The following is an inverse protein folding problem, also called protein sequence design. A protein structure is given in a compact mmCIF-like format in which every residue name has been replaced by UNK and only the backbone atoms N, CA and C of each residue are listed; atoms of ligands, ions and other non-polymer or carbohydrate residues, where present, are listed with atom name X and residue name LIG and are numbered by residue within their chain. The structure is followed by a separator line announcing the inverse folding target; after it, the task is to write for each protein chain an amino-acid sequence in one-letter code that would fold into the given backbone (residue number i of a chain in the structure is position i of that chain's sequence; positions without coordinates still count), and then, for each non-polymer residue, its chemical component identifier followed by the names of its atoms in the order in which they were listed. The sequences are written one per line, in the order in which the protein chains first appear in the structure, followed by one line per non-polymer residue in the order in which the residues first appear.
data_IF_270422603022
#
_entry.id   IF_270422603022
#
_cell.length_a   1.000
_cell.length_b   1.000
_cell.length_c   1.000
_cell.angle_alpha   90.00
_cell.angle_beta   90.00
_cell.angle_gamma   90.00
#
_symmetry.space_group_name_H-M   'P 1'
#
loop_
_entity.id
_entity.type
_entity.pdbx_description
1 polymer ?
#
# COMPACT_ATOMS: atom_id res chain seq x y z
N UNK A 1 -10.78 20.53 -10.43
CA UNK A 1 -9.85 21.11 -9.97
C UNK A 1 -9.07 20.49 -8.61
N UNK A 2 -8.15 19.06 -9.20
CA UNK A 2 -7.86 18.21 -7.56
C UNK A 2 -7.12 18.79 -6.68
N UNK A 3 -7.19 19.35 -5.66
CA UNK A 3 -6.30 20.24 -4.54
C UNK A 3 -5.52 19.29 -4.36
N UNK A 4 -4.46 19.17 -4.68
CA UNK A 4 -2.76 18.74 -4.36
C UNK A 4 -2.96 19.22 -2.41
N UNK A 5 -3.05 18.12 -1.72
CA UNK A 5 -3.12 18.35 -0.36
C UNK A 5 -2.00 17.50 -0.26
N UNK A 6 -0.87 18.43 0.28
CA UNK A 6 0.73 18.30 0.66
C UNK A 6 0.00 17.17 1.92
N UNK A 7 1.01 16.26 1.41
CA UNK A 7 0.80 15.32 2.77
C UNK A 7 1.89 15.97 3.99
N UNK A 8 1.07 16.51 5.50
CA UNK A 8 2.22 17.02 6.41
C UNK A 8 2.31 16.57 7.81
N UNK A 9 3.40 16.01 8.23
CA UNK A 9 3.73 15.76 9.43
C UNK A 9 4.27 16.45 10.80
N UNK A 10 3.10 16.76 11.81
CA UNK A 10 3.87 17.55 12.93
C UNK A 10 4.16 16.63 13.76
N UNK A 11 5.09 16.98 14.34
CA UNK A 11 5.94 16.20 15.31
C UNK A 11 4.99 17.17 16.79
N UNK A 12 4.01 16.43 17.83
CA UNK A 12 3.81 16.66 18.74
C UNK A 12 4.31 16.88 20.32
N UNK A 13 5.11 15.43 20.75
CA UNK A 13 5.71 15.63 21.39
C UNK A 13 6.72 14.38 21.28
N UNK A 14 8.11 14.41 21.83
CA UNK A 14 9.09 13.60 22.22
C UNK A 14 9.36 13.03 24.04
N UNK A 15 9.71 11.55 23.41
CA UNK A 15 9.79 11.34 25.26
C UNK A 15 11.51 12.00 25.60
N UNK A 16 11.40 12.22 26.85
CA UNK A 16 12.94 12.65 27.13
C UNK A 16 13.88 11.01 27.58
N UNK A 17 13.47 10.05 27.44
CA UNK A 17 14.01 8.76 28.20
C UNK A 17 13.80 7.63 27.34
N UNK A 18 13.19 8.42 25.73
CA UNK A 18 13.76 6.94 25.13
C UNK A 18 13.40 7.91 23.75
N UNK A 19 13.64 6.91 22.70
CA UNK A 19 13.04 7.43 21.00
C UNK A 19 11.90 7.56 20.77
N UNK A 20 10.76 7.33 21.75
CA UNK A 20 9.70 7.30 21.31
C UNK A 20 9.22 9.15 21.08
N UNK A 21 8.26 8.79 19.95
CA UNK A 21 7.60 10.12 19.11
C UNK A 21 5.95 9.65 19.20
N UNK A 22 5.27 11.45 19.66
CA UNK A 22 3.93 11.29 19.34
C UNK A 22 4.04 12.10 18.10
N UNK A 23 3.55 12.30 16.88
CA UNK A 23 3.16 13.08 15.84
C UNK A 23 1.56 13.21 15.66
N UNK A 24 1.60 13.95 14.71
CA UNK A 24 0.39 13.83 13.82
C UNK A 24 0.41 14.22 12.36
N UNK A 25 -0.23 13.31 11.04
CA UNK A 25 0.58 13.14 9.81
C UNK A 25 -1.23 13.88 9.77
N UNK A 26 -1.15 14.49 8.13
CA UNK A 26 -2.54 15.17 7.68
C UNK A 26 -2.42 14.27 6.27
N UNK A 27 -3.46 14.16 5.49
CA UNK A 27 -3.84 13.42 4.65
C UNK A 27 -5.01 13.95 3.90
N UNK A 28 -5.20 14.32 2.48
CA UNK A 28 -6.64 14.71 2.48
C UNK A 28 -8.02 13.89 2.43
N UNK A 29 -7.55 12.40 3.01
CA UNK A 29 -8.82 12.30 3.89
C UNK A 29 -8.98 12.22 5.54
N UNK A 30 -8.09 12.85 5.81
CA UNK A 30 -7.78 13.00 7.38
C UNK A 30 -6.39 13.16 8.07
N UNK A 31 -6.91 13.18 9.53
CA UNK A 31 -5.35 13.10 10.16
C UNK A 31 -5.29 12.07 11.07
N UNK A 32 -4.38 11.66 11.29
CA UNK A 32 -3.32 10.32 12.09
C UNK A 32 -2.33 10.63 12.53
N UNK A 33 -2.88 10.15 14.08
CA UNK A 33 -2.08 9.84 15.47
C UNK A 33 -1.29 9.07 15.20
N UNK A 34 -0.22 9.40 15.64
CA UNK A 34 0.95 8.74 15.01
C UNK A 34 1.93 7.95 16.73
N UNK A 35 2.72 6.85 17.33
CA UNK A 35 1.83 5.98 16.64
C UNK A 35 0.47 5.20 16.47
N UNK A 36 0.25 4.34 15.16
CA UNK A 36 -1.06 3.93 15.19
C UNK A 36 -0.51 2.70 14.90
N UNK A 37 -1.82 1.61 14.99
CA UNK A 37 -1.84 0.36 13.93
C UNK A 37 -2.73 0.49 12.34
N UNK A 38 -2.44 0.22 10.98
CA UNK A 38 -3.28 0.08 10.44
C UNK A 38 -4.02 -1.18 10.25
N UNK A 39 -5.09 -1.65 10.49
CA UNK A 39 -5.63 -2.86 10.06
C UNK A 39 -5.08 -2.39 8.78
N UNK A 40 -5.54 -4.43 8.28
CA UNK A 40 -4.95 -4.25 7.06
C UNK A 40 -6.31 -4.98 6.00
N UNK A 41 -6.95 -4.21 5.05
CA UNK A 41 -7.66 -4.22 4.07
C UNK A 41 -7.39 -5.01 2.44
N UNK A 42 -6.37 -6.14 2.63
CA UNK A 42 -6.13 -6.73 1.30
C UNK A 42 -6.85 -6.80 0.39
N UNK A 43 -7.70 -6.38 -0.20
CA UNK A 43 -9.06 -6.39 -1.39
C UNK A 43 -9.93 -5.93 -1.24
N UNK A 44 -9.75 -4.43 -0.84
CA UNK A 44 -10.75 -3.52 -0.66
C UNK A 44 -11.60 -3.79 1.15
N UNK A 45 -11.48 -4.81 1.80
CA UNK A 45 -11.94 -4.98 2.72
C UNK A 45 -10.97 -5.49 4.11
N UNK A 46 -11.27 -5.40 5.63
CA UNK A 46 -10.64 -6.34 6.13
C UNK A 46 -11.09 -7.55 6.64
N UNK A 47 -10.90 -8.81 6.29
CA UNK A 47 -11.01 -10.24 6.08
C UNK A 47 -12.49 -10.77 7.51
N UNK A 48 -13.57 -10.68 7.40
CA UNK A 48 -14.49 -11.10 8.67
C UNK A 48 -14.68 -9.95 9.32
N UNK A 49 -14.48 -8.75 9.18
CA UNK A 49 -14.64 -7.62 9.39
C UNK A 49 -15.95 -6.49 8.93
N UNK A 50 -17.30 -6.31 9.46
CA UNK A 50 -17.83 -4.93 8.54
C UNK A 50 -17.11 -3.76 8.59
N UNK A 51 -17.21 -3.09 8.16
CA UNK A 51 -16.32 -1.61 7.41
C UNK A 51 -17.00 -1.11 8.42
N UNK A 52 -18.22 -0.44 9.23
CA UNK A 52 -18.36 0.14 9.96
C UNK A 52 -17.84 -0.59 11.37
N UNK A 53 -17.35 -2.03 11.75
CA UNK A 53 -16.85 -2.25 12.80
C UNK A 53 -15.26 -1.73 13.15
N UNK A 54 -15.05 -1.56 11.81
CA UNK A 54 -13.51 -1.05 11.83
C UNK A 54 -13.44 -0.13 12.29
N UNK A 55 -14.85 1.43 11.44
CA UNK A 55 -14.76 2.45 11.68
C UNK A 55 -15.46 2.84 13.07
N UNK A 56 -15.93 2.65 13.90
CA UNK A 56 -17.07 2.66 15.20
C UNK A 56 -16.03 1.74 16.10
N UNK A 57 -16.11 0.47 16.18
CA UNK A 57 -15.64 -0.34 17.05
C UNK A 57 -14.06 -0.27 17.42
N UNK A 58 -13.33 -0.46 16.19
CA UNK A 58 -11.67 -0.60 16.45
C UNK A 58 -11.54 0.97 16.18
N UNK A 59 -11.71 1.53 15.52
CA UNK A 59 -11.83 3.60 15.58
C UNK A 59 -10.87 3.20 14.72
N UNK A 60 -10.56 2.19 13.43
CA UNK A 60 -9.14 2.64 12.81
C UNK A 60 -9.43 4.24 12.18
N UNK A 61 -7.99 4.77 12.55
CA UNK A 61 -8.09 6.20 11.58
C UNK A 61 -7.17 5.69 10.12
N UNK A 62 -6.76 4.77 9.90
CA UNK A 62 -5.97 4.33 8.62
C UNK A 62 -6.39 2.63 8.46
N UNK A 63 -6.22 2.39 6.66
CA UNK A 63 -6.16 0.90 6.66
C UNK A 63 -5.25 1.04 5.37
N UNK A 64 -4.42 -0.44 5.50
CA UNK A 64 -3.64 -0.72 4.09
C UNK A 64 -4.11 -1.16 3.05
N UNK A 65 -4.20 -0.83 1.94
CA UNK A 65 -4.53 -1.89 1.10
C UNK A 65 -3.29 -2.46 0.30
N UNK A 66 -3.80 -3.84 -0.46
CA UNK A 66 -2.39 -4.27 -1.18
C UNK A 66 -2.63 -4.18 -2.63
N UNK A 67 -1.80 -3.14 -3.17
CA UNK A 67 -1.43 -3.10 -4.47
C UNK A 67 -1.93 -3.99 -5.28
N UNK A 68 -0.88 -5.38 -5.52
CA UNK A 68 -0.54 -6.32 -6.10
C UNK A 68 -2.08 -7.44 -6.05
N UNK A 69 -2.85 -7.16 -4.77
CA UNK A 69 -4.18 -7.90 -4.92
C UNK A 69 -5.14 -6.83 -5.68
N UNK A 70 -5.46 -5.89 -5.06
CA UNK A 70 -6.12 -4.90 -5.98
C UNK A 70 -5.88 -4.69 -7.63
N UNK A 71 -4.67 -4.65 -8.01
CA UNK A 71 -4.47 -4.75 -9.56
C UNK A 71 -5.38 -6.10 -9.90
N UNK A 72 -5.08 -6.96 -9.56
CA UNK A 72 -5.66 -8.68 -10.11
C UNK A 72 -7.18 -8.52 -9.97
N UNK A 73 -7.55 -8.15 -8.80
CA UNK A 73 -9.15 -8.40 -8.21
C UNK A 73 -9.56 -7.48 -7.19
N UNK A 74 -10.12 -6.48 -7.45
CA UNK A 74 -10.86 -6.08 -8.63
C UNK A 74 -10.57 -5.70 -9.70
N UNK A 75 -9.31 -5.51 -10.25
CA UNK A 75 -8.96 -4.49 -11.56
C UNK A 75 -8.91 -3.08 -11.34
N UNK A 76 -7.84 -2.27 -12.04
CA UNK A 76 -8.31 -1.05 -12.08
C UNK A 76 -9.23 -0.59 -12.87
N UNK A 77 -9.62 -1.10 -13.84
CA UNK A 77 -10.95 -0.55 -14.89
C UNK A 77 -12.09 -1.02 -13.81
N UNK A 78 -12.13 -1.69 -12.56
CA UNK A 78 -13.16 -1.56 -11.96
C UNK A 78 -13.29 -0.50 -11.12
N UNK A 79 -11.87 -0.36 -10.10
CA UNK A 79 -11.53 0.49 -9.08
C UNK A 79 -11.51 2.07 -9.80
N UNK A 80 -11.30 2.38 -10.92
CA UNK A 80 -11.59 4.01 -12.12
C UNK A 80 -13.05 4.31 -11.79
N UNK A 81 -13.80 3.19 -12.33
CA UNK A 81 -15.56 3.33 -12.52
C UNK A 81 -16.05 3.43 -11.53
N UNK A 82 -15.82 3.22 -10.13
CA UNK A 82 -15.90 3.29 -8.68
C UNK A 82 -15.13 4.41 -8.47
N UNK A 83 -14.84 4.90 -9.02
CA UNK A 83 -14.32 6.33 -8.45
C UNK A 83 -12.96 6.44 -7.07
N UNK A 84 -11.94 5.53 -7.59
CA UNK A 84 -11.20 5.07 -6.80
C UNK A 84 -11.45 3.92 -5.69
N UNK A 85 -10.48 3.74 -4.32
CA UNK A 85 -10.25 2.60 -3.56
C UNK A 85 -11.63 3.21 -2.89
N UNK A 86 -11.42 4.32 -2.21
CA UNK A 86 -12.17 5.06 -0.89
C UNK A 86 -13.53 4.79 -1.25
N UNK A 87 -14.49 5.14 -2.22
CA UNK A 87 -15.40 4.96 -2.80
C UNK A 87 -15.88 3.47 -3.19
N UNK A 88 -14.72 2.55 -3.47
CA UNK A 88 -14.88 1.33 -3.93
C UNK A 88 -15.31 0.55 -2.17
N UNK A 89 -14.87 1.02 -1.15
CA UNK A 89 -14.98 0.23 -0.83
C UNK A 89 -15.89 0.92 0.71
N UNK A 90 -16.45 2.23 0.79
CA UNK A 90 -17.27 2.84 1.12
C UNK A 90 -16.12 3.33 3.10
N UNK A 91 -14.81 4.03 2.49
CA UNK A 91 -14.06 4.52 3.18
C UNK A 91 -13.59 5.75 3.35
N UNK A 92 -14.08 6.56 4.44
CA UNK A 92 -13.88 8.00 4.13
C UNK A 92 -12.61 8.39 5.02
N UNK A 93 -11.66 7.86 5.52
CA UNK A 93 -10.22 8.18 6.28
C UNK A 93 -9.36 7.78 5.44
N UNK A 94 -7.85 7.96 5.67
CA UNK A 94 -6.85 7.16 4.90
C UNK A 94 -6.40 6.58 4.47
N UNK A 95 -6.25 5.99 3.43
CA UNK A 95 -5.40 4.83 2.82
C UNK A 95 -4.23 4.82 2.30
N UNK A 96 -3.39 4.07 3.08
CA UNK A 96 -1.90 3.74 2.56
C UNK A 96 -2.25 2.40 1.57
N UNK A 97 -1.47 2.48 0.65
CA UNK A 97 -1.14 0.89 -0.17
C UNK A 97 0.17 0.60 -0.22
N UNK A 98 0.44 -0.45 0.03
CA UNK A 98 2.07 -1.01 -0.20
C UNK A 98 2.34 -0.94 -1.69
N UNK A 99 3.40 -1.08 -1.90
CA UNK A 99 4.39 -1.23 -3.72
C UNK A 99 3.42 -2.51 -4.05
N UNK A 100 3.08 -3.73 -3.35
CA UNK A 100 2.98 -5.12 -4.24
C UNK A 100 4.40 -5.89 -4.47
N UNK A 101 5.19 -5.12 -3.90
CA UNK A 101 6.55 -6.09 -4.53
C UNK A 101 6.77 -7.18 -3.73
N UNK A 102 6.53 -7.34 -1.83
CA UNK A 102 5.96 -8.85 -1.76
C UNK A 102 5.49 -9.64 -2.14
N UNK A 103 4.19 -9.34 -2.41
CA UNK A 103 3.39 -10.27 -3.00
C UNK A 103 3.90 -10.52 -4.51
N UNK A 104 4.48 -9.99 -5.17
CA UNK A 104 5.07 -10.42 -6.67
C UNK A 104 6.35 -11.95 -5.76
N UNK A 105 6.94 -11.37 -4.98
CA UNK A 105 7.95 -12.42 -4.60
C UNK A 105 7.34 -13.33 -3.87
N UNK A 106 6.42 -13.45 -2.96
CA UNK A 106 5.88 -14.72 -2.44
C UNK A 106 4.31 -15.29 -2.99
N UNK A 107 3.78 -14.67 -3.50
CA UNK A 107 2.67 -15.22 -4.43
C UNK A 107 3.08 -15.77 -5.58
N UNK A 108 3.93 -15.13 -6.39
CA UNK A 108 4.12 -15.38 -8.00
C UNK A 108 4.96 -16.57 -8.07
N UNK A 109 3.87 -17.55 -9.06
CA UNK A 109 4.92 -18.93 -8.91
C UNK A 109 5.83 -18.85 -9.99
N UNK A 110 5.82 -18.02 -11.04
CA UNK A 110 7.12 -17.85 -11.53
C UNK A 110 7.31 -16.24 -11.78
N UNK A 111 8.52 -16.05 -11.39
CA UNK A 111 8.86 -14.56 -11.99
C UNK A 111 10.14 -14.26 -12.49
N UNK A 112 10.27 -12.99 -13.11
CA UNK A 112 11.55 -13.42 -13.82
C UNK A 112 11.80 -11.47 -13.50
N UNK A 113 12.78 -11.08 -12.54
CA UNK A 113 13.32 -10.22 -12.01
C UNK A 113 14.52 -9.24 -13.30
N UNK A 114 14.42 -8.16 -13.11
CA UNK A 114 15.46 -7.58 -14.57
C UNK A 114 15.29 -5.63 -13.84
N UNK A 115 16.50 -5.27 -14.30
CA UNK A 115 16.54 -3.97 -13.76
C UNK A 115 14.74 -2.77 -14.42
N UNK A 116 14.41 -3.28 -15.16
CA UNK A 116 13.49 -2.81 -16.00
C UNK A 116 11.93 -2.88 -14.99
N UNK A 117 12.38 -4.04 -14.34
CA UNK A 117 11.03 -3.89 -13.19
C UNK A 117 10.72 -5.93 -13.06
N UNK A 118 9.81 -6.38 -12.89
CA UNK A 118 9.23 -7.83 -12.39
C UNK A 118 8.42 -8.59 -13.19
N UNK A 119 8.42 -9.15 -14.42
CA UNK A 119 7.32 -9.84 -15.30
C UNK A 119 6.98 -11.17 -14.06
N UNK A 120 5.79 -11.10 -13.84
CA UNK A 120 5.26 -11.92 -12.78
C UNK A 120 3.81 -12.80 -13.46
N UNK A 121 3.56 -14.01 -13.05
CA UNK A 121 2.28 -14.89 -13.06
C UNK A 121 1.68 -14.95 -12.15
N UNK A 122 0.39 -14.31 -12.30
CA UNK A 122 -1.01 -14.23 -11.40
C UNK A 122 -1.66 -15.42 -10.90
N UNK A 123 -1.12 -15.78 -9.74
CA UNK A 123 -1.88 -16.61 -8.67
C UNK A 123 -3.38 -17.12 -9.19
N UNK A 124 -3.83 -16.20 -9.81
CA UNK A 124 -5.59 -16.12 -9.72
C UNK A 124 -5.78 -16.99 -10.94
N UNK A 125 -5.42 -16.53 -12.29
CA UNK A 125 -5.54 -16.96 -13.47
C UNK A 125 -4.56 -17.60 -14.24
N UNK A 126 -2.98 -17.04 -13.66
CA UNK A 126 -1.80 -17.55 -14.26
C UNK A 126 -1.47 -16.36 -15.78
N UNK A 127 -2.38 -15.71 -15.65
CA UNK A 127 -2.51 -14.82 -16.69
C UNK A 127 -0.61 -14.23 -16.34
N UNK A 128 0.24 -13.27 -17.29
CA UNK A 128 1.37 -12.70 -17.19
C UNK A 128 1.42 -11.26 -17.20
N UNK A 129 1.64 -10.83 -16.17
CA UNK A 129 2.04 -9.22 -15.55
C UNK A 129 3.45 -8.56 -15.60
N UNK A 130 3.55 -7.79 -15.57
CA UNK A 130 4.36 -6.88 -15.55
C UNK A 130 4.23 -5.34 -14.71
N UNK A 131 5.21 -5.67 -14.03
CA UNK A 131 5.61 -4.24 -12.85
C UNK A 131 7.21 -3.79 -13.09
N UNK A 132 6.72 -2.47 -13.15
CA UNK A 132 8.08 -1.36 -13.34
C UNK A 132 7.69 -0.41 -12.21
N UNK A 133 8.76 0.04 -11.55
CA UNK A 133 8.56 1.04 -10.87
C UNK A 133 7.69 2.41 -11.09
N UNK A 134 7.98 2.61 -12.56
CA UNK A 134 6.34 3.71 -13.10
C UNK A 134 5.20 3.07 -13.03
N UNK A 135 5.31 2.23 -13.68
CA UNK A 135 3.65 1.79 -13.49
C UNK A 135 2.99 1.24 -11.89
N UNK A 136 3.40 1.20 -11.51
CA UNK A 136 3.12 0.44 -10.30
C UNK A 136 2.80 1.84 -9.24
N UNK A 137 3.52 3.06 -10.01
CA UNK A 137 2.88 4.26 -9.20
C UNK A 137 1.68 4.89 -9.78
N UNK A 138 1.63 4.34 -11.50
CA UNK A 138 0.38 4.69 -11.62
C UNK A 138 -0.71 3.45 -11.31
N UNK A 139 -0.51 2.90 -11.03
CA UNK A 139 -1.44 1.41 -10.32
C UNK A 139 -2.37 2.29 -9.49
N UNK A 140 -1.05 2.84 -8.25
CA UNK A 140 -1.69 2.99 -7.20
C UNK A 140 -2.39 4.31 -7.36
N UNK A 141 -2.09 5.40 -7.77
CA UNK A 141 -2.97 6.71 -8.37
C UNK A 141 -4.15 6.22 -8.94
N UNK A 142 -3.94 4.87 -9.40
CA UNK A 142 -5.68 4.50 -10.38
C UNK A 142 -6.47 4.30 -8.95
N UNK A 143 -5.87 3.38 -8.24
CA UNK A 143 -6.41 3.03 -6.59
C UNK A 143 -6.84 4.47 -6.42
N UNK A 144 -6.03 5.33 -5.78
CA UNK A 144 -6.31 6.15 -5.02
C UNK A 144 -6.23 6.83 -3.88
N UNK A 145 -5.20 5.79 -3.13
CA UNK A 145 -4.77 5.94 -1.94
C UNK A 145 -4.01 7.38 -1.32
N UNK A 146 -4.19 7.54 -0.26
CA UNK A 146 -3.63 9.25 0.49
C UNK A 146 -2.12 8.97 0.34
N UNK A 147 -1.73 7.43 0.87
CA UNK A 147 -0.10 7.41 1.05
C UNK A 147 0.41 6.16 0.07
N UNK A 148 1.03 5.99 -0.71
CA UNK A 148 1.81 5.16 -1.87
C UNK A 148 2.94 5.14 -1.35
N UNK A 149 3.31 4.30 -1.46
CA UNK A 149 4.92 2.93 -1.69
C UNK A 149 5.68 3.06 -3.04
N UNK A 150 7.11 2.98 -2.86
CA UNK A 150 7.76 2.82 -3.75
C UNK A 150 8.06 1.28 -4.00
N UNK A 151 7.86 1.17 -5.23
CA UNK A 151 8.41 0.16 -5.78
C UNK A 151 10.04 -0.60 -5.73
N UNK A 152 9.41 -1.75 -4.30
CA UNK A 152 10.60 -2.28 -3.95
C UNK A 152 11.18 -4.12 -4.43
N UNK A 153 12.53 -4.07 -4.18
CA UNK A 153 12.61 -5.70 -4.60
C UNK A 153 12.79 -6.45 -3.21
N UNK A 154 12.01 -7.48 -2.57
CA UNK A 154 12.24 -8.36 -1.32
C UNK A 154 13.13 -9.53 -1.91
N UNK A 155 14.31 -8.89 -1.27
CA UNK A 155 15.40 -9.54 -0.84
C UNK A 155 15.69 -11.50 -0.23
N UNK A 156 16.02 -12.13 -1.21
CA UNK A 156 15.81 -13.45 -0.52
C UNK A 156 16.70 -13.83 0.70
N UNK A 157 16.16 -14.44 1.46
CA UNK A 157 17.12 -14.80 2.77
C UNK A 157 17.30 -16.23 2.77
N UNK A 158 18.29 -16.73 3.23
CA UNK A 158 19.64 -15.91 3.21
C UNK A 158 20.24 -15.32 2.04
N UNK A 159 20.82 -14.17 2.09
CA UNK A 159 21.67 -13.90 0.72
C UNK A 159 22.92 -13.11 1.26
N UNK A 160 23.81 -12.70 0.65
CA UNK A 160 25.25 -12.48 0.33
C UNK A 160 25.34 -11.11 0.42
N UNK A 161 26.10 -10.24 0.94
CA UNK A 161 26.45 -8.63 0.89
C UNK A 161 26.37 -8.47 0.17
N UNK A 162 27.01 -8.67 -1.01
CA UNK A 162 27.11 -8.10 -2.44
C UNK A 162 25.86 -8.09 -3.65
N UNK A 163 24.90 -9.18 -2.93
CA UNK A 163 23.41 -8.80 -3.10
C UNK A 163 22.83 -8.36 -2.56
N UNK A 164 23.02 -8.20 -1.20
CA UNK A 164 22.17 -6.71 -0.36
C UNK A 164 22.75 -5.38 -1.00
N UNK A 165 24.06 -5.03 -1.76
CA UNK A 165 24.52 -3.85 -1.65
C UNK A 165 24.04 -3.60 -3.32
N UNK A 166 23.84 -4.47 -4.16
CA UNK A 166 23.22 -4.27 -5.44
C UNK A 166 21.73 -3.95 -5.47
N UNK A 167 20.96 -4.31 -4.58
CA UNK A 167 19.57 -3.44 -4.33
C UNK A 167 19.48 -2.37 -3.86
N UNK A 168 20.50 -1.65 -3.29
CA UNK A 168 20.69 -0.85 -2.22
C UNK A 168 20.83 0.67 -3.31
N UNK A 169 21.37 0.13 -4.26
CA UNK A 169 22.23 1.34 -5.20
C UNK A 169 21.26 1.40 -6.49
#
# INVERSE_FOLDING_TARGET
MAKFIFMDFKLIKKDNGSKARLGELTTAHGKILTPIFMPVGTAATVKGVHQHEVDKDTQAQIILGNTYHLYLRPGLEVLEKAGGLHQFMNWQKPILTDSGGYQVYSLSGKRKIKEEGVKFQSHIDGSYHLFTPENVMDIQRTIGADIIMAFDECTPYPCDIITLKSLCT
#
